data_IF_361250559269
#
_entry.id   IF_361250559269
#
_cell.length_a   1.000
_cell.length_b   1.000
_cell.length_c   1.000
_cell.angle_alpha   90.00
_cell.angle_beta   90.00
_cell.angle_gamma   90.00
#
_symmetry.space_group_name_H-M   'P 1'
#
loop_
_entity.id
_entity.type
_entity.pdbx_description
1 polymer ?
#
# COMPACT_ATOMS: atom_id res chain seq x y z
N UNK A 1 17.62 -13.84 14.72
CA UNK A 1 16.72 -12.62 15.71
C UNK A 1 15.28 -11.74 14.72
N UNK A 2 14.79 -11.90 14.99
CA UNK A 2 13.20 -11.57 14.00
C UNK A 2 12.96 -10.08 14.06
N UNK A 3 13.16 -9.34 13.35
CA UNK A 3 13.34 -8.00 13.16
C UNK A 3 11.98 -7.36 14.24
N UNK A 4 12.20 -6.77 14.65
CA UNK A 4 11.16 -6.15 15.83
C UNK A 4 10.04 -4.86 14.66
N UNK A 5 9.14 -5.71 14.27
CA UNK A 5 8.13 -4.91 13.30
C UNK A 5 7.03 -4.04 13.86
N UNK A 6 8.05 -2.70 13.88
CA UNK A 6 6.68 -1.52 14.33
C UNK A 6 5.82 -0.82 13.33
N UNK A 7 5.32 -1.30 12.13
CA UNK A 7 4.07 -1.17 11.63
C UNK A 7 2.65 -2.01 12.08
N UNK A 8 1.96 -1.34 12.42
CA UNK A 8 0.42 -2.54 12.63
C UNK A 8 -0.46 -2.07 11.32
N UNK A 9 -1.26 -2.86 11.05
CA UNK A 9 -2.57 -2.75 10.18
C UNK A 9 -3.73 -2.88 11.19
N UNK A 10 -4.47 -2.14 10.71
CA UNK A 10 -5.96 -2.08 10.90
C UNK A 10 -7.19 -2.53 9.79
N UNK A 11 -8.18 -2.74 9.85
CA UNK A 11 -9.08 -2.71 8.79
C UNK A 11 -9.49 -1.79 8.41
N UNK A 12 -9.73 -1.21 7.03
CA UNK A 12 -10.49 0.17 6.86
C UNK A 12 -11.86 -0.20 6.90
N UNK A 13 -12.65 0.62 7.42
CA UNK A 13 -14.16 0.33 7.25
C UNK A 13 -14.67 1.56 6.26
N UNK A 14 -15.33 0.48 5.20
CA UNK A 14 -15.58 1.48 4.10
C UNK A 14 -17.39 1.62 4.35
N UNK A 15 -17.81 1.53 5.86
CA UNK A 15 -19.20 2.27 6.19
C UNK A 15 -18.93 3.47 7.14
N UNK A 16 -17.94 3.65 7.19
CA UNK A 16 -17.17 5.12 8.85
C UNK A 16 -16.81 5.55 7.42
N UNK A 17 -17.78 6.95 7.71
CA UNK A 17 -17.09 8.46 6.64
C UNK A 17 -15.95 8.80 7.06
N UNK A 18 -15.39 9.07 8.67
CA UNK A 18 -14.06 9.37 8.59
C UNK A 18 -12.97 8.54 8.08
N UNK A 19 -13.24 7.10 8.09
CA UNK A 19 -12.11 6.16 7.36
C UNK A 19 -12.27 6.66 5.68
N UNK A 20 -13.80 6.68 5.19
CA UNK A 20 -13.60 7.21 3.69
C UNK A 20 -12.94 8.44 3.48
N UNK A 21 -12.84 9.30 4.56
CA UNK A 21 -13.00 11.00 4.44
C UNK A 21 -10.98 10.84 4.68
N UNK A 22 -10.74 10.09 5.25
CA UNK A 22 -8.79 10.25 6.11
C UNK A 22 -8.09 9.52 4.47
N UNK A 23 -8.95 8.72 3.74
CA UNK A 23 -8.34 7.73 2.79
C UNK A 23 -8.31 8.61 1.12
N UNK A 24 -9.50 9.36 1.68
CA UNK A 24 -9.79 10.46 0.43
C UNK A 24 -8.47 11.24 0.50
N UNK A 25 -8.40 12.26 1.71
CA UNK A 25 -6.84 12.76 2.34
C UNK A 25 -5.84 12.23 1.63
N UNK A 26 -5.28 11.11 2.38
CA UNK A 26 -4.20 10.13 2.00
C UNK A 26 -4.12 10.21 0.39
N UNK A 27 -4.74 10.15 -0.75
CA UNK A 27 -5.34 9.85 -1.55
C UNK A 27 -4.69 11.56 -2.77
N UNK A 28 -5.69 11.98 -2.13
CA UNK A 28 -4.87 13.76 -2.64
C UNK A 28 -3.79 13.69 -2.11
N UNK A 29 -2.79 13.63 -1.22
CA UNK A 29 -1.67 13.70 -0.49
C UNK A 29 -0.51 12.93 -1.97
N UNK A 30 -1.17 11.45 -1.67
CA UNK A 30 0.01 11.19 -2.62
C UNK A 30 -0.40 11.42 -4.13
N UNK A 31 -1.40 12.27 -4.38
CA UNK A 31 -1.50 12.81 -5.95
C UNK A 31 -2.25 11.98 -7.13
N UNK A 32 -3.10 10.94 -6.52
CA UNK A 32 -3.23 9.72 -7.46
C UNK A 32 -4.84 9.23 -7.02
N UNK A 33 -5.99 9.11 -7.88
CA UNK A 33 -7.13 8.11 -8.10
C UNK A 33 -8.14 8.43 -6.49
N UNK A 34 -8.09 10.16 -5.94
CA UNK A 34 -9.21 10.42 -4.95
C UNK A 34 -10.32 10.23 -5.09
N UNK A 35 -10.36 10.49 -6.95
CA UNK A 35 -11.87 10.31 -6.90
C UNK A 35 -12.23 8.71 -6.85
N UNK A 36 -11.78 8.01 -6.91
CA UNK A 36 -11.77 6.21 -6.96
C UNK A 36 -12.27 5.76 -5.42
N UNK A 37 -11.97 6.69 -4.11
CA UNK A 37 -12.22 6.06 -3.11
C UNK A 37 -13.42 5.75 -2.79
N UNK A 38 -14.61 6.27 -3.70
CA UNK A 38 -16.08 5.76 -3.94
C UNK A 38 -16.14 4.44 -4.37
N UNK A 39 -15.57 4.31 -5.30
CA UNK A 39 -15.29 2.83 -5.88
C UNK A 39 -14.79 1.54 -5.42
N UNK A 40 -13.82 2.08 -4.47
CA UNK A 40 -13.21 1.29 -3.91
C UNK A 40 -13.86 0.74 -2.62
N UNK A 41 -14.87 1.65 -1.98
CA UNK A 41 -15.68 1.17 -1.08
C UNK A 41 -16.66 0.46 -1.47
N UNK A 42 -16.97 0.15 -2.90
CA UNK A 42 -17.98 -0.96 -3.21
C UNK A 42 -17.48 -2.27 -3.54
N UNK A 43 -15.69 -1.71 -4.08
CA UNK A 43 -14.99 -3.21 -4.44
C UNK A 43 -14.74 -3.89 -2.45
N UNK A 44 -14.35 -3.27 -1.83
CA UNK A 44 -14.13 -3.93 0.08
C UNK A 44 -15.50 -4.48 0.25
N UNK A 45 -16.72 -3.76 0.19
CA UNK A 45 -18.12 -4.35 0.12
C UNK A 45 -18.32 -5.65 -0.39
N UNK A 46 -17.87 -5.98 -1.97
CA UNK A 46 -17.77 -6.96 -2.67
C UNK A 46 -16.82 -7.79 -2.67
N UNK A 47 -15.88 -7.45 -1.47
CA UNK A 47 -15.02 -8.70 -0.89
C UNK A 47 -13.62 -9.20 -2.32
N UNK A 48 -13.64 -7.80 -3.12
CA UNK A 48 -12.79 -7.62 -4.35
C UNK A 48 -11.59 -6.74 -3.78
N UNK A 49 -11.92 -5.86 -2.73
CA UNK A 49 -10.71 -5.65 -1.75
C UNK A 49 -10.58 -5.38 -0.74
N UNK A 50 -9.27 -5.43 -0.20
CA UNK A 50 -9.20 -5.30 1.11
C UNK A 50 -7.90 -4.19 1.48
N UNK A 51 -8.64 -2.97 2.00
CA UNK A 51 -7.72 -1.95 2.38
C UNK A 51 -8.03 -2.18 3.84
N UNK A 52 -6.39 -1.61 3.99
CA UNK A 52 -5.47 -1.87 5.82
C UNK A 52 -4.92 -0.39 5.96
N UNK A 53 -5.46 0.07 7.12
CA UNK A 53 -4.86 1.14 7.73
C UNK A 53 -3.38 0.55 8.20
N UNK A 54 -2.36 1.43 7.57
CA UNK A 54 -1.12 1.28 8.31
C UNK A 54 -1.24 2.48 9.73
N UNK A 55 -0.54 1.58 11.02
CA UNK A 55 -0.03 2.48 12.15
C UNK A 55 1.09 1.97 12.17
N UNK A 56 1.74 3.77 13.14
CA UNK A 56 3.10 3.21 13.95
C UNK A 56 2.84 2.70 15.16
N UNK A 57 3.79 1.67 15.81
CA UNK A 57 3.44 1.14 16.98
C UNK A 57 4.48 2.26 18.11
N UNK A 58 3.38 2.02 19.41
CA UNK A 58 4.24 3.05 20.53
C UNK A 58 5.60 2.69 20.74
N UNK A 59 5.69 1.85 20.52
CA UNK A 59 6.79 0.48 20.68
C UNK A 59 8.39 1.01 19.96
N UNK A 60 8.01 1.67 18.73
CA UNK A 60 8.78 2.73 17.90
C UNK A 60 9.59 3.62 18.95
N UNK A 61 11.22 3.71 18.76
CA UNK A 61 11.86 4.36 19.70
C UNK A 61 11.92 6.35 19.27
N UNK A 62 11.48 6.28 17.81
CA UNK A 62 11.00 7.71 17.68
C UNK A 62 9.61 7.94 17.52
N UNK A 63 8.68 7.34 18.54
CA UNK A 63 7.28 7.24 18.29
C UNK A 63 7.03 9.22 17.92
N UNK A 64 6.94 9.24 18.89
CA UNK A 64 6.55 10.98 19.14
C UNK A 64 6.93 12.06 18.00
N UNK A 65 8.39 11.74 17.62
CA UNK A 65 8.86 12.62 16.85
C UNK A 65 8.10 12.29 15.65
N UNK A 66 8.03 10.82 15.08
CA UNK A 66 7.41 10.62 13.90
C UNK A 66 5.76 11.35 13.62
N UNK A 67 5.20 10.92 14.75
CA UNK A 67 3.04 11.12 14.30
C UNK A 67 3.76 13.07 14.55
N UNK A 68 4.61 13.44 15.42
CA UNK A 68 4.58 15.15 15.15
C UNK A 68 5.26 15.47 13.62
N UNK A 69 5.84 14.99 13.19
CA UNK A 69 6.52 14.82 11.50
C UNK A 69 5.57 15.00 10.57
N UNK A 70 4.50 13.76 10.85
CA UNK A 70 3.67 13.66 9.86
C UNK A 70 2.14 14.04 10.41
N UNK A 71 2.18 15.09 11.54
CA UNK A 71 0.95 15.77 11.80
C UNK A 71 0.87 17.06 11.23
N UNK A 72 2.21 17.26 11.42
CA UNK A 72 2.72 18.85 11.30
C UNK A 72 2.88 19.27 9.39
N UNK A 73 2.70 17.76 8.82
CA UNK A 73 3.45 18.08 7.37
C UNK A 73 1.60 17.84 6.82
N UNK A 74 0.96 17.29 7.67
CA UNK A 74 -0.58 16.98 7.49
C UNK A 74 -1.23 17.07 8.32
N UNK A 75 -1.82 18.45 8.70
CA UNK A 75 -2.73 18.84 9.90
C UNK A 75 -3.71 18.20 9.36
N UNK A 76 -4.72 18.12 8.84
CA UNK A 76 -5.97 17.50 8.12
C UNK A 76 -5.81 16.32 8.85
N UNK A 77 -4.49 15.61 9.11
CA UNK A 77 -4.37 14.06 9.46
C UNK A 77 -4.40 13.97 11.00
N UNK A 78 -4.35 15.21 11.59
CA UNK A 78 -3.85 15.31 13.78
C UNK A 78 -4.52 14.30 13.73
N UNK A 79 -6.22 14.51 13.74
CA UNK A 79 -7.37 13.76 14.25
C UNK A 79 -7.59 11.90 14.36
N UNK A 80 -7.30 11.70 15.58
CA UNK A 80 -7.44 10.32 15.38
C UNK A 80 -8.62 9.72 14.86
N UNK A 81 -8.77 8.77 14.17
CA UNK A 81 -9.98 7.74 14.01
C UNK A 81 -10.31 6.76 14.20
N UNK A 82 -11.94 6.15 15.15
CA UNK A 82 -12.08 5.29 15.88
C UNK A 82 -12.04 3.60 15.41
N UNK A 83 -11.56 2.57 15.57
CA UNK A 83 -11.26 1.40 15.13
C UNK A 83 -12.56 0.77 14.80
N UNK A 84 -13.44 1.10 13.90
CA UNK A 84 -14.39 0.50 13.62
C UNK A 84 -14.31 -0.63 12.20
N UNK A 85 -13.59 -1.05 11.66
CA UNK A 85 -13.04 -2.03 10.87
C UNK A 85 -13.66 -3.73 11.11
N UNK A 86 -13.76 -4.18 10.55
CA UNK A 86 -14.49 -5.95 10.33
C UNK A 86 -13.60 -6.60 11.65
N UNK A 87 -14.06 -7.30 12.12
CA UNK A 87 -13.18 -8.24 13.29
C UNK A 87 -13.54 -9.92 12.48
N UNK A 88 -14.05 -9.76 11.51
CA UNK A 88 -13.72 -11.41 10.55
C UNK A 88 -11.97 -11.13 10.17
N UNK A 89 -11.65 -9.66 10.07
CA UNK A 89 -10.22 -9.45 8.97
C UNK A 89 -9.06 -10.72 9.69
N UNK A 90 -8.43 -11.70 8.94
CA UNK A 90 -7.73 -12.81 9.83
C UNK A 90 -6.56 -12.45 10.38
N UNK A 91 -6.31 -11.35 10.27
CA UNK A 91 -4.83 -10.59 11.48
C UNK A 91 -5.60 -8.96 12.32
N UNK A 92 -6.61 -9.43 12.96
CA UNK A 92 -7.58 -8.70 13.49
C UNK A 92 -7.00 -8.61 15.22
N UNK A 93 -6.49 -7.68 15.59
CA UNK A 93 -5.93 -7.66 16.60
C UNK A 93 -7.58 -6.67 17.75
N UNK A 94 -7.02 -6.59 19.16
CA UNK A 94 -7.78 -5.87 20.03
C UNK A 94 -8.35 -4.54 19.21
N UNK A 95 -9.55 -4.38 19.31
CA UNK A 95 -10.38 -2.86 19.13
C UNK A 95 -9.34 -1.53 19.98
N UNK A 96 -8.87 -0.66 19.06
CA UNK A 96 -7.74 0.65 19.30
C UNK A 96 -9.14 1.41 19.29
N UNK A 97 -9.39 2.49 20.73
CA UNK A 97 -10.29 3.54 20.75
C UNK A 97 -10.60 4.29 20.04
N UNK A 98 -8.99 4.79 19.83
CA UNK A 98 -8.70 5.53 18.24
C UNK A 98 -7.49 5.13 17.62
N UNK A 99 -6.74 5.59 16.53
CA UNK A 99 -5.64 5.54 15.95
C UNK A 99 -5.26 6.63 14.78
N UNK A 100 -3.76 6.69 14.65
CA UNK A 100 -3.39 7.55 13.51
C UNK A 100 -2.87 7.06 12.18
N UNK A 101 -3.52 7.28 11.05
CA UNK A 101 -3.09 5.96 10.37
C UNK A 101 -2.13 7.02 9.65
N UNK A 102 -0.67 6.34 9.53
CA UNK A 102 -0.01 7.00 8.98
C UNK A 102 0.58 6.73 7.10
N UNK A 103 -0.89 5.35 6.78
CA UNK A 103 -0.50 5.04 5.70
C UNK A 103 -1.81 4.44 5.28
N UNK A 104 -1.89 3.66 3.83
CA UNK A 104 -2.32 2.95 3.67
C UNK A 104 -2.02 2.10 2.59
N UNK A 105 -3.05 0.46 2.64
CA UNK A 105 -2.53 -0.26 1.30
C UNK A 105 -3.61 -1.22 1.09
N UNK A 106 -3.53 -1.72 -0.28
CA UNK A 106 -4.28 -2.66 -0.61
C UNK A 106 -4.13 -4.11 -0.94
N UNK A 107 -4.66 -4.90 -1.03
CA UNK A 107 -5.08 -5.66 -1.76
C UNK A 107 -5.90 -6.16 -2.52
N UNK A 108 -6.02 -6.87 -3.93
CA UNK A 108 -7.05 -6.67 -5.05
C UNK A 108 -7.50 -8.50 -5.30
N UNK A 109 -8.98 -8.45 -5.48
CA UNK A 109 -9.39 -10.02 -5.84
C UNK A 109 -9.52 -10.08 -6.72
N UNK A 110 -9.60 -11.17 -7.62
CA UNK A 110 -10.42 -11.02 -8.81
C UNK A 110 -11.90 -11.46 -8.18
N UNK A 111 -13.04 -11.02 -9.44
CA UNK A 111 -14.22 -10.99 -9.27
C UNK A 111 -15.24 -12.55 -8.90
N UNK A 112 -14.41 -13.16 -9.23
CA UNK A 112 -14.64 -14.55 -9.66
C UNK A 112 -13.87 -15.61 -8.26
N UNK A 113 -13.34 -14.60 -7.14
CA UNK A 113 -13.00 -15.36 -5.71
C UNK A 113 -11.68 -15.85 -6.52
N UNK A 114 -11.35 -16.65 -5.21
CA UNK A 114 -10.14 -17.79 -5.43
C UNK A 114 -10.94 -19.13 -4.56
N UNK A 115 -10.24 -20.11 -5.66
CA UNK A 115 -10.30 -21.78 -5.54
C UNK A 115 -9.11 -22.34 -5.03
N UNK A 116 -8.01 -21.71 -6.15
CA UNK A 116 -6.68 -22.41 -5.51
C UNK A 116 -5.61 -21.54 -5.07
N UNK A 117 -5.74 -21.20 -3.47
CA UNK A 117 -4.61 -20.07 -3.47
C UNK A 117 -2.72 -20.56 -3.87
N UNK A 118 -2.73 -21.66 -4.54
CA UNK A 118 -1.45 -21.89 -4.65
C UNK A 118 -1.48 -21.40 -6.01
N UNK A 119 -2.12 -21.17 -7.26
CA UNK A 119 -2.14 -20.66 -8.29
C UNK A 119 -2.80 -19.30 -8.47
N UNK A 120 -3.12 -18.66 -7.46
CA UNK A 120 -3.40 -17.79 -7.29
C UNK A 120 -2.96 -16.28 -7.38
N UNK A 121 -3.53 -15.30 -7.77
CA UNK A 121 -2.58 -13.83 -7.83
C UNK A 121 -3.32 -13.04 -7.49
N UNK A 122 -2.84 -11.94 -6.59
CA UNK A 122 -3.70 -10.57 -6.01
C UNK A 122 -3.16 -9.75 -6.43
N UNK A 123 -3.91 -8.65 -6.65
CA UNK A 123 -3.36 -7.24 -6.87
C UNK A 123 -2.72 -6.84 -5.49
N UNK A 124 -1.89 -6.37 -5.53
CA UNK A 124 -0.76 -5.38 -4.22
C UNK A 124 -1.01 -4.09 -4.85
N UNK A 125 -2.00 -2.79 -4.40
CA UNK A 125 -2.03 -1.86 -5.18
C UNK A 125 -1.73 -0.50 -3.86
N UNK A 126 -2.01 0.20 -4.10
CA UNK A 126 -2.44 1.76 -3.07
C UNK A 126 -1.02 1.90 -2.30
N UNK A 127 -0.16 1.02 -2.37
CA UNK A 127 1.04 1.49 -1.23
C UNK A 127 1.18 3.11 -1.24
N UNK A 128 0.65 3.79 0.40
CA UNK A 128 1.01 4.93 0.52
C UNK A 128 1.59 4.71 1.97
N UNK A 129 2.59 5.34 2.01
CA UNK A 129 3.06 5.97 3.85
C UNK A 129 3.33 7.30 3.54
N UNK A 130 3.26 7.74 4.63
CA UNK A 130 3.03 9.22 4.66
C UNK A 130 4.69 9.68 4.48
N UNK A 131 4.86 10.76 3.44
CA UNK A 131 6.41 11.33 3.02
C UNK A 131 6.89 11.68 4.23
N UNK A 132 6.53 12.08 5.02
CA UNK A 132 7.14 12.85 6.70
C UNK A 132 7.99 11.98 7.34
N UNK A 133 7.58 10.87 7.04
CA UNK A 133 8.60 9.54 8.09
C UNK A 133 8.74 8.46 7.34
N UNK A 134 8.88 8.60 5.83
CA UNK A 134 9.76 8.04 5.16
C UNK A 134 11.14 7.81 5.75
N UNK A 135 11.66 6.09 4.72
CA UNK A 135 12.73 5.81 5.58
C UNK A 135 12.64 4.64 6.92
N UNK A 136 14.01 4.66 7.92
CA UNK A 136 14.02 3.97 8.91
C UNK A 136 12.81 2.43 8.51
N UNK A 137 13.42 1.96 7.54
CA UNK A 137 12.85 0.71 6.67
C UNK A 137 11.42 0.27 7.10
N UNK A 138 10.73 1.30 7.26
CA UNK A 138 9.00 1.35 7.37
C UNK A 138 8.55 0.60 6.21
N UNK A 139 9.29 1.18 5.34
CA UNK A 139 8.25 0.40 3.89
C UNK A 139 8.72 -0.99 4.23
N UNK A 140 9.79 -1.66 4.45
CA UNK A 140 10.44 -2.87 4.82
C UNK A 140 9.12 -3.53 6.15
N UNK A 141 8.79 -3.06 6.38
CA UNK A 141 7.43 -3.21 7.88
C UNK A 141 6.69 -3.46 6.78
N UNK A 142 6.14 -2.62 6.11
CA UNK A 142 4.82 -2.98 5.69
C UNK A 142 4.83 -4.05 4.50
N UNK A 143 5.72 -4.18 3.65
CA UNK A 143 6.42 -5.16 3.10
C UNK A 143 5.89 -6.65 3.70
N UNK A 144 6.52 -7.03 4.75
CA UNK A 144 6.29 -7.96 5.41
C UNK A 144 5.02 -8.17 6.01
N UNK A 145 4.31 -7.31 6.30
CA UNK A 145 2.56 -7.13 6.95
C UNK A 145 2.04 -7.99 5.39
N UNK A 146 2.24 -6.79 4.27
CA UNK A 146 1.67 -7.52 3.29
C UNK A 146 2.10 -9.12 2.87
N UNK A 147 3.02 -9.24 3.07
CA UNK A 147 3.08 -10.80 2.48
C UNK A 147 2.51 -11.67 3.60
N UNK A 148 2.55 -11.29 4.80
CA UNK A 148 1.59 -12.03 6.29
C UNK A 148 0.09 -11.75 5.87
N UNK A 149 -0.20 -11.26 5.21
CA UNK A 149 -1.69 -10.79 5.25
C UNK A 149 -1.52 -11.85 3.71
N UNK A 150 -1.55 -11.05 2.19
CA UNK A 150 -1.53 -11.44 1.06
C UNK A 150 -1.10 -13.46 0.96
N UNK A 151 -0.01 -13.47 1.92
CA UNK A 151 -0.44 -15.30 1.60
C UNK A 151 -0.80 -16.30 2.12
N UNK A 152 -2.18 -16.09 2.79
CA UNK A 152 -3.28 -16.66 3.49
C UNK A 152 -4.22 -16.89 1.92
N UNK A 153 -4.05 -15.75 0.83
CA UNK A 153 -4.95 -15.79 -0.40
C UNK A 153 -4.81 -16.13 -1.43
N UNK A 154 -3.18 -15.91 -1.46
CA UNK A 154 -2.68 -16.16 -2.90
C UNK A 154 -1.07 -16.82 -2.91
N UNK A 155 -0.81 -16.93 -3.48
CA UNK A 155 1.05 -17.33 -3.77
C UNK A 155 1.01 -16.04 -4.13
N UNK A 156 0.65 -15.73 -5.31
CA UNK A 156 1.39 -14.68 -6.27
C UNK A 156 0.77 -12.98 -5.44
N UNK A 157 1.60 -12.03 -5.38
CA UNK A 157 1.07 -11.03 -5.48
C UNK A 157 1.66 -10.22 -6.66
N UNK A 158 1.17 -9.32 -7.71
CA UNK A 158 1.56 -8.72 -8.48
C UNK A 158 0.59 -7.45 -8.51
N UNK A 159 1.40 -6.42 -9.28
CA UNK A 159 1.36 -4.95 -9.56
C UNK A 159 1.70 -4.39 -10.95
N UNK A 160 1.79 -3.06 -10.83
CA UNK A 160 2.27 -1.96 -12.09
C UNK A 160 3.24 -1.19 -11.38
N UNK A 161 4.14 -0.53 -12.02
CA UNK A 161 4.87 0.53 -11.46
C UNK A 161 5.51 1.19 -12.62
N UNK A 162 5.60 2.26 -12.25
CA UNK A 162 5.96 3.32 -12.89
C UNK A 162 7.32 3.08 -13.10
N UNK A 163 8.57 2.62 -14.50
CA UNK A 163 9.43 3.10 -14.83
C UNK A 163 10.56 3.82 -14.56
N UNK A 164 11.51 3.92 -13.98
CA UNK A 164 12.77 5.41 -14.05
C UNK A 164 13.88 5.32 -15.02
N UNK A 165 13.49 4.57 -16.30
CA UNK A 165 14.79 4.21 -17.45
C UNK A 165 15.05 5.40 -18.43
N UNK A 166 14.15 6.30 -18.85
CA UNK A 166 14.35 7.20 -19.77
C UNK A 166 14.29 8.69 -19.34
N UNK A 167 14.78 9.67 -20.03
CA UNK A 167 15.21 11.22 -19.85
C UNK A 167 13.81 11.62 -19.43
N UNK A 168 13.15 11.31 -20.03
CA UNK A 168 11.43 11.73 -19.99
C UNK A 168 10.83 11.33 -18.40
N UNK A 169 11.67 9.98 -17.95
CA UNK A 169 10.59 9.70 -16.50
C UNK A 169 11.58 10.16 -16.11
N UNK A 170 12.90 10.20 -15.97
CA UNK A 170 13.22 11.16 -14.73
C UNK A 170 12.98 12.61 -14.62
N UNK A 171 13.12 13.68 -15.65
CA UNK A 171 12.43 14.89 -15.30
C UNK A 171 11.06 14.93 -14.63
N UNK A 172 10.43 13.67 -14.85
CA UNK A 172 9.17 13.62 -14.75
C UNK A 172 8.93 12.88 -12.94
N UNK A 173 10.00 12.34 -12.80
CA UNK A 173 10.21 12.04 -11.07
C UNK A 173 10.79 13.38 -10.77
N UNK A 174 11.57 13.90 -10.60
CA UNK A 174 12.09 15.48 -10.24
C UNK A 174 10.92 16.56 -10.23
N UNK A 175 9.92 16.34 -11.40
CA UNK A 175 9.01 17.24 -11.04
C UNK A 175 7.78 17.02 -10.19
N UNK A 176 7.43 15.69 -10.10
CA UNK A 176 7.14 15.32 -9.07
C UNK A 176 7.41 15.78 -7.62
N UNK A 177 7.28 17.23 -7.01
CA UNK A 177 7.48 17.38 -6.05
C UNK A 177 6.77 17.06 -4.65
N UNK A 178 5.32 16.54 -4.79
CA UNK A 178 4.42 16.46 -4.08
C UNK A 178 4.52 15.09 -3.11
N UNK A 179 5.98 14.09 -2.58
CA UNK A 179 6.11 12.81 -2.24
C UNK A 179 5.76 11.68 -2.67
N UNK A 180 6.30 11.89 -4.08
CA UNK A 180 6.87 10.64 -4.89
C UNK A 180 8.04 9.83 -4.42
N UNK A 181 8.34 8.92 -4.64
CA UNK A 181 9.69 8.42 -4.67
C UNK A 181 10.72 9.24 -5.54
N UNK A 182 12.16 9.82 -5.18
CA UNK A 182 13.46 10.25 -6.17
C UNK A 182 13.80 8.66 -7.01
N UNK A 183 13.90 7.41 -6.06
CA UNK A 183 14.20 6.13 -6.75
C UNK A 183 13.08 5.93 -7.24
N UNK A 184 14.03 4.92 -8.42
CA UNK A 184 13.12 3.59 -8.98
C UNK A 184 12.11 2.63 -7.88
N UNK A 185 10.59 3.01 -8.29
CA UNK A 185 9.88 2.45 -7.31
C UNK A 185 10.69 0.78 -7.52
N UNK A 186 10.72 0.34 -9.46
CA UNK A 186 10.89 -0.89 -10.12
C UNK A 186 11.98 -1.93 -8.61
N UNK A 187 13.08 -0.86 -8.88
CA UNK A 187 14.38 -1.45 -8.09
C UNK A 187 14.47 -1.58 -6.84
N UNK A 188 13.34 -0.60 -6.14
CA UNK A 188 13.46 -0.99 -4.61
C UNK A 188 12.22 -2.07 -4.28
N UNK A 189 11.12 -2.56 -5.09
CA UNK A 189 10.53 -3.47 -4.92
C UNK A 189 11.54 -4.56 -5.47
N UNK A 190 11.94 -4.88 -6.19
CA UNK A 190 13.14 -5.86 -6.36
C UNK A 190 14.18 -6.43 -5.45
N UNK A 191 15.27 -5.04 -4.75
CA UNK A 191 15.73 -5.27 -3.34
C UNK A 191 14.11 -6.14 -2.68
N UNK A 192 13.35 -6.28 -2.72
CA UNK A 192 12.20 -6.95 -1.65
C UNK A 192 11.86 -8.76 -2.68
N UNK A 193 12.94 -8.81 -3.40
CA UNK A 193 12.33 -10.23 -4.24
C UNK A 193 11.33 -10.06 -4.78
N UNK A 194 10.52 -8.99 -5.45
CA UNK A 194 9.42 -8.93 -6.77
C UNK A 194 10.90 -8.89 -7.86
N UNK A 195 9.43 -9.38 -8.69
CA UNK A 195 10.42 -9.92 -10.00
C UNK A 195 9.65 -9.15 -11.21
N UNK A 196 10.65 -8.35 -11.99
CA UNK A 196 9.68 -8.14 -13.59
C UNK A 196 9.08 -9.41 -14.49
N UNK A 197 7.94 -8.99 -14.73
CA UNK A 197 7.00 -9.66 -15.37
C UNK A 197 7.60 -9.02 -17.07
N UNK A 198 8.45 -9.91 -17.82
CA UNK A 198 8.88 -9.66 -19.30
C UNK A 198 6.93 -9.66 -20.03
N UNK A 199 6.09 -8.80 -20.09
CA UNK A 199 5.23 -8.55 -20.95
C UNK A 199 5.57 -7.52 -21.85
N UNK A 200 4.34 -7.38 -23.07
CA UNK A 200 3.84 -5.64 -23.90
C UNK A 200 4.10 -5.10 -22.62
N UNK A 201 5.02 -3.28 -23.40
CA UNK A 201 5.01 -2.52 -22.72
C UNK A 201 3.53 -1.51 -22.47
N UNK A 202 3.55 -1.88 -21.20
CA UNK A 202 2.21 -0.89 -20.93
C UNK A 202 2.26 0.78 -20.59
N UNK A 203 1.35 1.72 -21.45
CA UNK A 203 1.49 3.54 -21.14
C UNK A 203 0.54 3.79 -19.99
N UNK A 204 0.15 4.74 -19.10
CA UNK A 204 -0.36 5.43 -18.66
C UNK A 204 -0.01 6.89 -19.19
N UNK A 205 -1.38 7.59 -18.94
CA UNK A 205 -1.01 9.36 -18.77
C UNK A 205 -1.33 9.64 -17.74
N UNK A 206 -0.58 10.49 -17.03
CA UNK A 206 0.01 11.15 -15.98
C UNK A 206 -0.14 12.79 -16.39
N UNK A 207 -1.28 13.62 -15.74
CA UNK A 207 -1.43 14.76 -15.12
C UNK A 207 -0.81 15.46 -14.11
N UNK A 208 -0.08 16.24 -14.31
CA UNK A 208 0.55 16.96 -13.07
C UNK A 208 -0.01 18.40 -12.23
N UNK A 209 0.53 18.68 -11.80
CA UNK A 209 -0.05 20.05 -11.01
C UNK A 209 -0.51 21.37 -12.06
N UNK A 210 0.58 20.76 -12.60
CA UNK A 210 0.71 22.45 -13.89
C UNK A 210 0.00 21.81 -15.13
N UNK A 211 -0.85 20.96 -15.08
CA UNK A 211 -1.38 20.11 -16.44
C UNK A 211 -0.62 19.93 -17.32
N UNK A 212 0.51 19.71 -17.38
CA UNK A 212 1.57 18.75 -18.26
C UNK A 212 1.29 17.41 -18.15
N UNK A 213 0.94 16.57 -19.37
CA UNK A 213 1.09 15.33 -19.91
C UNK A 213 1.68 14.75 -19.92
N UNK A 214 2.37 13.19 -18.68
CA UNK A 214 3.30 12.64 -19.02
C UNK A 214 2.90 11.22 -19.58
N UNK A 215 3.90 10.50 -20.77
CA UNK A 215 3.49 8.88 -20.78
C UNK A 215 4.44 8.26 -19.94
N UNK A 216 3.88 7.82 -19.04
CA UNK A 216 4.22 7.06 -18.37
C UNK A 216 4.23 5.34 -18.56
N UNK A 217 5.60 4.50 -18.97
CA UNK A 217 6.11 3.31 -19.04
C UNK A 217 6.19 3.09 -17.61
N UNK A 218 5.55 1.67 -17.34
CA UNK A 218 4.37 0.70 -15.86
C UNK A 218 5.30 -0.71 -16.88
N UNK A 219 5.67 -1.06 -15.40
CA UNK A 219 5.93 -2.51 -15.64
C UNK A 219 5.17 -3.34 -15.02
N UNK A 220 4.79 -4.80 -14.92
CA UNK A 220 4.25 -5.59 -14.32
C UNK A 220 5.79 -6.02 -13.14
N UNK A 221 4.94 -6.39 -11.86
CA UNK A 221 5.99 -7.07 -11.32
C UNK A 221 5.68 -8.25 -10.50
N UNK A 222 6.09 -8.99 -10.07
CA UNK A 222 5.16 -9.90 -9.53
C UNK A 222 6.40 -11.04 -7.94
N UNK A 223 5.31 -10.96 -7.17
CA UNK A 223 6.22 -11.64 -5.92
C UNK A 223 5.40 -13.09 -5.35
N UNK A 224 5.83 -14.13 -5.20
CA UNK A 224 6.29 -15.15 -4.38
C UNK A 224 6.21 -14.81 -3.17
N UNK A 225 4.67 -14.97 -2.81
CA UNK A 225 4.14 -14.55 -0.99
C UNK A 225 4.76 -15.71 -0.46
N UNK A 226 4.76 -16.94 -0.82
CA UNK A 226 5.53 -18.35 -0.73
C UNK A 226 6.62 -18.62 -0.31
N UNK A 227 7.47 -17.81 -1.03
CA UNK A 227 8.83 -18.08 -1.14
C UNK A 227 9.28 -19.06 -2.61
N UNK A 228 10.25 -18.86 -2.67
CA UNK A 228 10.81 -19.43 -3.97
C UNK A 228 11.70 -20.71 -3.35
N UNK A 229 11.07 -21.36 -2.52
CA UNK A 229 11.32 -22.74 -2.30
C UNK A 229 10.56 -23.88 -1.50
N UNK A 230 9.64 -24.63 -1.89
CA UNK A 230 8.68 -25.59 -1.74
C UNK A 230 8.21 -25.19 0.13
N UNK A 231 7.73 -24.38 0.85
CA UNK A 231 7.38 -24.11 1.95
C UNK A 231 5.98 -25.09 2.24
N UNK A 232 6.07 -26.16 3.17
CA UNK A 232 5.25 -27.01 3.01
C UNK A 232 3.68 -26.13 3.32
N UNK A 233 2.54 -26.43 2.68
CA UNK A 233 1.33 -25.46 2.77
C UNK A 233 1.13 -25.00 3.98
N UNK A 234 0.44 -24.12 4.53
CA UNK A 234 0.20 -23.77 5.90
C UNK A 234 -1.35 -24.31 6.00
N UNK A 235 -1.23 -25.29 7.02
CA UNK A 235 -2.20 -26.13 7.64
C UNK A 235 -3.10 -25.09 8.45
N UNK A 236 -4.39 -25.59 7.78
CA UNK A 236 -5.33 -24.85 7.87
C UNK A 236 -5.66 -25.61 9.27
#
# INVERSE_FOLDING_TARGET
>A
MSSKNFVSVIPWDPTSEPHVERLRQQRMSCGWDAENVSNWRTQQLSGQKVLLWLTLKPAHPCYDNLITSHILQFPQESKPISDSGSDTFPMRRERQKGFTPIGHVSLDFPPTGITDPSRARIGATSLYLSPAIRGLELGNHVLKLMRGVGSRFARFAVMEVPIRESDEAVERFERFGDGRPEFSLADWYESFGWKRQNKTRRFVNETDSEGRVWKVELVGMEWDLWGGEIAEKPRL
#
